data_IF_626639980880
#
_entry.id   IF_626639980880
#
_cell.length_a   1.000
_cell.length_b   1.000
_cell.length_c   1.000
_cell.angle_alpha   90.00
_cell.angle_beta   90.00
_cell.angle_gamma   90.00
#
_symmetry.space_group_name_H-M   'P 1'
#
loop_
_entity.id
_entity.type
_entity.pdbx_description
1 polymer ?
#
# COMPACT_ATOMS: atom_id res chain seq x y z
N UNK A 1 -13.66 -9.32 -26.63
CA UNK A 1 -12.93 -9.51 -26.09
C UNK A 1 -12.71 -10.47 -24.98
N UNK A 2 -11.29 -10.65 -25.08
CA UNK A 2 -10.88 -11.95 -24.48
C UNK A 2 -11.19 -12.13 -22.79
N UNK A 3 -11.12 -13.05 -21.60
CA UNK A 3 -11.39 -12.71 -20.75
C UNK A 3 -10.77 -14.24 -19.76
N UNK A 4 -10.66 -14.34 -18.51
CA UNK A 4 -10.00 -15.46 -17.88
C UNK A 4 -11.30 -15.63 -16.89
N UNK A 5 -11.74 -16.77 -16.70
CA UNK A 5 -13.05 -17.00 -15.61
C UNK A 5 -12.20 -18.00 -14.20
N UNK A 6 -12.39 -17.18 -13.54
CA UNK A 6 -11.80 -17.62 -12.52
C UNK A 6 -12.82 -18.14 -11.40
N UNK A 7 -12.60 -19.28 -10.89
CA UNK A 7 -13.32 -19.76 -9.68
C UNK A 7 -13.27 -19.17 -8.41
N UNK A 8 -13.02 -18.14 -7.78
CA UNK A 8 -12.52 -17.46 -6.58
C UNK A 8 -13.67 -16.90 -5.94
N UNK A 9 -13.74 -16.96 -4.69
CA UNK A 9 -14.92 -16.56 -3.47
C UNK A 9 -14.46 -15.05 -3.22
N UNK A 10 -14.74 -14.37 -4.43
CA UNK A 10 -14.39 -12.94 -4.69
C UNK A 10 -15.76 -12.20 -4.57
N UNK A 11 -16.04 -10.83 -4.00
CA UNK A 11 -17.05 -10.04 -3.71
C UNK A 11 -17.51 -9.27 -5.07
N UNK A 12 -16.74 -9.88 -6.42
CA UNK A 12 -16.76 -8.87 -7.36
C UNK A 12 -16.89 -10.13 -8.65
N UNK A 13 -17.94 -10.08 -9.36
CA UNK A 13 -18.54 -10.98 -10.17
C UNK A 13 -17.37 -10.35 -11.46
N UNK A 14 -16.84 -9.28 -11.79
CA UNK A 14 -16.07 -8.79 -12.96
C UNK A 14 -14.92 -7.87 -12.64
N UNK A 15 -13.86 -8.63 -12.97
CA UNK A 15 -12.60 -7.56 -12.42
C UNK A 15 -11.91 -7.02 -13.41
N UNK A 16 -11.80 -5.61 -14.13
CA UNK A 16 -11.76 -4.63 -15.47
C UNK A 16 -10.46 -3.64 -15.29
N UNK A 17 -9.34 -5.05 -15.81
CA UNK A 17 -8.25 -4.25 -16.15
C UNK A 17 -8.31 -3.10 -17.06
N UNK A 18 -7.24 -2.47 -17.21
CA UNK A 18 -6.78 -1.29 -18.05
C UNK A 18 -7.11 -1.74 -19.58
N UNK A 19 -7.07 -2.51 -20.56
CA UNK A 19 -7.15 -3.36 -21.64
C UNK A 19 -8.93 -3.32 -21.93
N UNK A 20 -9.87 -3.54 -20.65
CA UNK A 20 -10.73 -3.73 -20.61
C UNK A 20 -11.98 -2.29 -21.04
N UNK A 21 -11.24 -1.59 -19.51
CA UNK A 21 -11.55 -0.44 -19.96
C UNK A 21 -10.94 0.61 -21.04
N UNK A 22 -10.08 0.31 -21.91
CA UNK A 22 -9.57 0.92 -22.92
C UNK A 22 -10.79 0.13 -24.01
N UNK A 23 -11.12 -0.91 -24.26
CA UNK A 23 -12.12 -1.90 -25.30
C UNK A 23 -13.59 -1.01 -25.20
N UNK A 24 -13.90 -0.79 -24.05
CA UNK A 24 -14.73 -0.23 -23.31
C UNK A 24 -15.08 1.07 -23.79
N UNK A 25 -14.63 1.90 -23.76
CA UNK A 25 -14.21 3.40 -24.12
C UNK A 25 -14.57 4.25 -22.76
N UNK A 26 -14.51 3.15 -21.49
CA UNK A 26 -15.12 3.69 -20.20
C UNK A 26 -14.12 4.58 -19.63
N UNK A 27 -15.52 5.46 -18.74
CA UNK A 27 -15.33 6.56 -18.23
C UNK A 27 -15.80 6.28 -16.79
N UNK A 28 -14.57 5.72 -15.86
CA UNK A 28 -14.91 5.89 -14.50
C UNK A 28 -14.88 6.69 -14.09
N UNK A 29 -16.06 7.44 -12.61
CA UNK A 29 -15.61 7.95 -11.76
C UNK A 29 -15.71 8.11 -10.06
N UNK A 30 -14.94 7.48 -9.59
CA UNK A 30 -15.11 7.07 -8.03
C UNK A 30 -15.78 7.97 -7.53
N UNK A 31 -15.85 9.29 -7.56
CA UNK A 31 -16.16 10.25 -6.32
C UNK A 31 -17.82 9.87 -6.61
N UNK A 32 -18.26 9.73 -8.28
CA UNK A 32 -19.64 9.79 -8.29
C UNK A 32 -20.07 8.05 -8.18
N UNK A 33 -19.19 6.90 -7.86
CA UNK A 33 -19.61 5.65 -8.00
C UNK A 33 -20.00 5.25 -9.32
N UNK A 34 -19.72 5.95 -10.33
CA UNK A 34 -20.31 5.57 -11.82
C UNK A 34 -19.61 4.90 -12.48
N UNK A 35 -19.74 4.45 -13.38
CA UNK A 35 -19.16 4.27 -14.97
C UNK A 35 -19.87 4.29 -16.02
N UNK A 36 -19.66 5.49 -16.39
CA UNK A 36 -20.11 5.82 -18.54
C UNK A 36 -19.45 4.80 -19.49
N UNK A 37 -20.11 3.95 -20.22
CA UNK A 37 -19.52 3.23 -21.47
C UNK A 37 -20.53 3.27 -22.48
N UNK A 38 -19.71 2.86 -23.63
CA UNK A 38 -20.37 3.29 -25.31
C UNK A 38 -20.92 1.99 -25.50
N UNK A 39 -22.53 1.76 -25.83
CA UNK A 39 -22.87 0.71 -26.28
C UNK A 39 -23.84 1.04 -27.55
N UNK A 40 -23.97 -0.10 -28.71
CA UNK A 40 -24.36 0.49 -29.90
C UNK A 40 -25.82 1.16 -30.19
N UNK A 41 -26.40 1.05 -28.32
CA UNK A 41 -28.03 1.75 -28.23
C UNK A 41 -27.17 3.23 -27.85
N UNK A 42 -26.61 3.84 -27.88
CA UNK A 42 -26.02 4.92 -27.08
C UNK A 42 -25.09 4.48 -25.81
N UNK A 43 -24.90 5.58 -24.94
CA UNK A 43 -24.23 5.31 -23.90
C UNK A 43 -24.32 4.35 -22.59
N UNK A 44 -24.27 3.34 -21.94
CA UNK A 44 -24.68 3.18 -21.08
C UNK A 44 -23.68 3.90 -19.53
N UNK A 45 -24.57 3.90 -18.25
CA UNK A 45 -23.89 4.17 -17.49
C UNK A 45 -24.53 3.27 -16.31
N UNK A 46 -23.51 2.96 -15.44
CA UNK A 46 -23.71 1.76 -14.25
C UNK A 46 -23.29 3.24 -13.50
N UNK A 47 -24.19 2.86 -12.09
CA UNK A 47 -24.04 3.65 -10.68
C UNK A 47 -24.73 2.76 -9.74
N UNK A 48 -23.32 2.59 -9.02
CA UNK A 48 -23.47 1.87 -7.68
C UNK A 48 -23.50 2.42 -6.30
N UNK A 49 -24.40 2.32 -5.63
CA UNK A 49 -24.86 2.95 -4.29
C UNK A 49 -23.84 2.67 -3.59
N UNK A 50 -23.61 3.89 -2.39
CA UNK A 50 -22.59 3.84 -1.38
C UNK A 50 -22.31 2.48 -0.33
N UNK A 51 -23.68 1.81 -0.29
CA UNK A 51 -24.36 0.69 0.74
C UNK A 51 -23.49 -0.80 -0.06
N UNK A 52 -23.36 -0.52 -1.02
CA UNK A 52 -22.80 -1.29 -1.92
C UNK A 52 -21.08 -1.83 -1.69
N UNK A 53 -20.92 -0.65 -2.08
CA UNK A 53 -19.43 -0.44 -2.00
C UNK A 53 -18.67 -0.32 -0.56
N UNK A 54 -19.58 -0.30 0.48
CA UNK A 54 -19.45 -0.66 2.19
C UNK A 54 -19.22 -1.95 1.89
N UNK A 55 -20.78 -2.45 1.84
CA UNK A 55 -20.33 -4.02 1.93
C UNK A 55 -19.07 -4.85 0.72
N UNK A 56 -19.25 -4.57 0.15
CA UNK A 56 -17.51 -4.81 -0.91
C UNK A 56 -17.08 -4.65 0.23
N UNK A 57 -16.45 -3.71 0.31
CA UNK A 57 -14.91 -3.02 1.44
C UNK A 57 -15.13 -4.18 2.67
N UNK A 58 -16.29 -4.55 3.15
CA UNK A 58 -16.77 -5.02 4.43
C UNK A 58 -16.12 -6.59 4.46
N UNK A 59 -16.21 -7.14 3.04
CA UNK A 59 -16.41 -8.50 2.72
C UNK A 59 -14.99 -8.66 2.22
N UNK A 60 -14.03 -7.74 1.41
CA UNK A 60 -12.45 -7.36 1.70
C UNK A 60 -11.80 -7.79 2.58
N UNK A 61 -12.15 -6.99 3.16
CA UNK A 61 -11.77 -6.82 4.91
C UNK A 61 -11.86 -8.29 5.31
N UNK A 62 -13.07 -9.34 5.37
CA UNK A 62 -13.02 -10.25 5.75
C UNK A 62 -12.17 -11.49 5.20
N UNK A 63 -11.95 -11.27 4.24
CA UNK A 63 -11.65 -12.27 2.85
C UNK A 63 -9.61 -12.22 3.05
N UNK A 64 -9.40 -11.13 3.15
CA UNK A 64 -7.93 -10.60 3.88
C UNK A 64 -7.75 -11.32 5.01
N UNK A 65 -8.54 -11.22 6.07
CA UNK A 65 -8.95 -11.73 7.44
C UNK A 65 -8.86 -13.45 7.50
N UNK A 66 -9.67 -14.15 7.12
CA UNK A 66 -9.69 -15.53 6.35
C UNK A 66 -8.64 -16.16 5.97
N UNK A 67 -7.62 -15.30 5.07
CA UNK A 67 -6.66 -15.86 4.52
C UNK A 67 -4.86 -15.72 5.01
N UNK A 68 -5.53 -14.22 6.21
CA UNK A 68 -4.72 -14.23 7.16
C UNK A 68 -4.55 -14.91 8.10
N UNK A 69 -5.71 -16.13 8.43
CA UNK A 69 -6.00 -17.09 9.37
C UNK A 69 -5.59 -18.35 8.96
N UNK A 70 -5.15 -18.09 7.90
CA UNK A 70 -4.59 -19.98 6.86
C UNK A 70 -3.42 -20.03 7.31
N UNK A 71 -2.87 -19.05 7.51
CA UNK A 71 -1.22 -18.97 8.11
C UNK A 71 -1.45 -18.27 9.60
N UNK A 72 -0.89 -18.81 10.56
CA UNK A 72 -0.87 -18.35 12.05
C UNK A 72 0.18 -17.03 11.87
N UNK A 73 -1.04 -15.94 12.26
CA UNK A 73 0.05 -14.48 12.49
C UNK A 73 0.43 -14.84 13.43
N UNK A 74 1.00 -15.50 14.01
CA UNK A 74 2.19 -15.30 15.15
C UNK A 74 3.19 -14.01 14.48
N UNK A 75 2.49 -13.24 15.74
CA UNK A 75 3.16 -11.73 15.62
C UNK A 75 4.85 -11.87 15.84
N UNK A 76 5.51 -12.80 14.59
CA UNK A 76 6.84 -13.05 14.66
C UNK A 76 7.80 -11.77 15.48
N UNK A 77 7.91 -12.00 16.78
CA UNK A 77 8.61 -10.87 17.78
C UNK A 77 9.50 -9.51 16.90
N UNK A 78 9.35 -8.91 16.48
CA UNK A 78 10.40 -7.93 15.79
C UNK A 78 11.77 -7.12 16.73
N UNK A 79 12.70 -7.30 15.74
CA UNK A 79 13.80 -7.05 17.00
C UNK A 79 14.26 -5.49 16.58
N UNK A 80 14.32 -4.36 17.21
CA UNK A 80 14.84 -3.14 16.80
C UNK A 80 16.65 -3.22 16.95
N UNK A 81 17.60 -2.42 16.33
CA UNK A 81 18.54 -2.34 16.01
C UNK A 81 18.96 -0.91 15.37
N UNK A 82 20.11 -0.65 16.45
CA UNK A 82 21.18 0.47 16.48
C UNK A 82 21.95 0.45 15.04
N UNK A 83 21.58 1.29 13.78
CA UNK A 83 22.29 1.15 12.29
C UNK A 83 23.69 2.21 12.39
N UNK A 84 23.50 3.21 13.11
CA UNK A 84 23.94 4.36 12.97
C UNK A 84 24.35 4.81 14.46
N UNK A 85 25.53 4.62 15.26
CA UNK A 85 25.53 5.01 16.44
C UNK A 85 25.31 6.68 17.04
N UNK A 86 25.63 7.65 15.51
CA UNK A 86 25.51 8.73 15.72
C UNK A 86 24.23 9.41 16.33
N UNK A 87 23.01 9.20 15.97
CA UNK A 87 21.20 8.87 16.04
C UNK A 87 20.87 7.33 16.76
N UNK A 88 21.22 7.88 18.34
CA UNK A 88 20.65 6.31 18.70
C UNK A 88 18.85 6.86 19.08
N UNK A 89 18.62 7.63 18.62
CA UNK A 89 17.15 7.67 18.68
C UNK A 89 16.32 6.94 17.79
N UNK A 90 17.28 6.73 16.55
CA UNK A 90 16.94 6.65 15.02
C UNK A 90 17.19 4.91 14.84
N UNK A 91 15.99 4.30 15.62
CA UNK A 91 16.25 2.72 15.18
C UNK A 91 15.38 2.19 14.18
N UNK A 92 16.26 1.28 14.12
CA UNK A 92 15.60 0.05 12.62
C UNK A 92 14.67 -0.81 13.10
N UNK A 93 13.78 -0.90 12.47
CA UNK A 93 12.91 -2.40 12.99
C UNK A 93 13.05 -3.32 12.09
N UNK A 94 13.33 -4.60 12.42
CA UNK A 94 13.38 -5.81 11.99
C UNK A 94 12.63 -6.80 12.18
N UNK A 95 11.90 -7.31 11.07
CA UNK A 95 10.73 -8.45 11.14
C UNK A 95 10.94 -9.32 11.59
N UNK A 96 10.05 -10.25 12.52
CA UNK A 96 10.76 -11.40 13.22
C UNK A 96 10.33 -12.44 12.52
N UNK A 97 10.36 -12.47 11.06
CA UNK A 97 9.99 -13.38 9.81
C UNK A 97 11.21 -14.08 9.09
N UNK A 98 12.36 -13.36 9.53
CA UNK A 98 13.62 -13.62 9.14
C UNK A 98 14.03 -14.99 10.04
N UNK A 99 15.10 -15.96 9.66
CA UNK A 99 15.94 -16.33 10.23
C UNK A 99 17.01 -15.42 10.61
N UNK A 100 17.60 -16.75 12.13
CA UNK A 100 18.54 -15.61 12.82
C UNK A 100 19.06 -15.23 12.00
N UNK A 101 20.13 -15.86 11.14
CA UNK A 101 20.75 -16.29 9.75
C UNK A 101 20.64 -14.27 8.91
N UNK A 102 19.78 -14.69 8.29
CA UNK A 102 19.53 -13.90 7.72
C UNK A 102 19.99 -12.49 8.16
N UNK A 103 18.47 -12.55 9.39
CA UNK A 103 18.93 -10.84 10.34
C UNK A 103 19.94 -10.71 10.75
N UNK A 104 21.19 -11.33 11.07
CA UNK A 104 22.46 -10.79 10.88
C UNK A 104 22.98 -10.41 9.98
N UNK A 105 22.93 -11.20 9.20
CA UNK A 105 23.67 -10.71 7.25
C UNK A 105 23.02 -8.84 7.38
N UNK A 106 21.31 -9.02 7.23
CA UNK A 106 21.07 -7.77 7.61
C UNK A 106 21.53 -6.84 7.83
N UNK A 107 21.69 -7.07 9.52
CA UNK A 107 22.41 -6.21 10.41
C UNK A 107 23.77 -5.44 10.14
N UNK A 108 24.76 -6.58 9.82
CA UNK A 108 25.45 -6.29 9.33
C UNK A 108 25.88 -4.99 7.34
N UNK A 109 25.08 -5.28 6.79
CA UNK A 109 24.39 -4.90 5.74
C UNK A 109 24.28 -3.45 5.91
N UNK A 110 23.11 -3.40 6.85
CA UNK A 110 22.73 -2.37 7.38
C UNK A 110 23.80 -1.07 7.90
N UNK A 111 24.53 -1.65 8.33
CA UNK A 111 25.76 -1.26 8.83
C UNK A 111 26.86 -0.98 8.50
N UNK A 112 27.25 -1.33 7.57
CA UNK A 112 28.05 -1.14 6.29
C UNK A 112 27.47 -0.34 5.32
N UNK A 113 26.38 -0.25 5.06
CA UNK A 113 25.52 1.15 4.03
C UNK A 113 25.21 1.93 4.80
N UNK A 114 25.57 2.57 6.20
CA UNK A 114 25.05 3.24 7.33
C UNK A 114 24.69 5.02 6.39
N UNK A 115 25.46 5.34 5.18
CA UNK A 115 26.02 6.47 5.05
C UNK A 115 25.03 7.04 3.68
N UNK A 116 24.07 5.97 2.77
CA UNK A 116 22.90 5.35 1.88
C UNK A 116 21.54 6.28 2.58
N UNK A 117 21.71 6.10 3.93
CA UNK A 117 20.39 6.79 4.49
C UNK A 117 20.65 8.54 4.96
N UNK A 118 19.28 8.82 4.61
CA UNK A 118 19.03 10.08 5.20
C UNK A 118 18.82 10.23 6.66
N UNK A 119 19.86 10.42 7.45
CA UNK A 119 19.94 10.85 9.41
C UNK A 119 19.07 11.54 9.62
N UNK A 120 19.76 13.34 8.87
CA UNK A 120 19.25 14.53 9.45
C UNK A 120 18.29 15.19 7.89
N UNK A 121 17.77 16.04 8.11
CA UNK A 121 17.16 16.52 6.65
C UNK A 121 18.00 17.48 5.96
N UNK A 122 19.24 17.73 6.38
CA UNK A 122 20.36 17.61 5.64
C UNK A 122 20.96 16.84 4.53
N UNK A 123 20.92 15.72 4.80
CA UNK A 123 20.92 14.38 3.62
C UNK A 123 20.43 14.33 2.70
N UNK A 124 19.00 14.92 2.25
CA UNK A 124 18.31 15.00 1.40
C UNK A 124 18.27 15.65 0.32
N UNK A 125 19.62 15.34 -0.06
CA UNK A 125 20.61 16.40 -1.44
C UNK A 125 19.41 16.32 -2.63
N UNK A 126 18.38 17.20 -2.52
CA UNK A 126 17.56 16.72 -3.92
C UNK A 126 16.23 17.43 -3.52
N UNK A 127 15.46 17.48 -2.57
CA UNK A 127 14.33 17.86 -2.42
C UNK A 127 14.18 19.36 -1.50
N UNK A 128 14.00 20.66 -1.79
CA UNK A 128 13.83 21.34 -1.42
C UNK A 128 13.61 21.50 -0.18
N UNK A 129 14.28 22.46 0.94
CA UNK A 129 14.23 22.90 2.50
C UNK A 129 12.60 22.86 3.18
N UNK A 130 12.29 23.62 2.27
CA UNK A 130 10.66 23.95 2.77
C UNK A 130 9.72 23.01 2.48
N UNK A 131 10.17 22.01 1.48
CA UNK A 131 9.05 21.09 1.16
C UNK A 131 9.53 19.70 2.42
N UNK A 132 10.56 19.73 3.05
CA UNK A 132 11.02 18.22 3.89
C UNK A 132 10.69 19.06 5.24
N UNK A 133 10.93 20.05 5.80
CA UNK A 133 10.77 20.57 7.36
C UNK A 133 9.43 21.27 7.09
N UNK A 134 8.67 20.41 8.10
CA UNK A 134 7.48 21.15 8.65
C UNK A 134 7.76 21.94 10.02
N UNK A 135 7.62 23.42 9.73
CA UNK A 135 7.67 24.36 10.90
C UNK A 135 5.95 24.07 11.71
N UNK A 136 6.34 24.01 12.60
CA UNK A 136 5.09 23.72 13.65
C UNK A 136 4.62 24.96 13.97
N UNK A 137 3.43 25.69 13.50
CA UNK A 137 2.61 27.42 13.78
C UNK A 137 2.85 27.02 15.35
N UNK A 138 3.83 27.03 16.33
CA UNK A 138 3.75 27.41 17.89
C UNK A 138 4.55 28.81 18.30
N UNK A 139 3.67 29.36 18.83
CA UNK A 139 4.11 31.00 19.40
C UNK A 139 5.58 30.36 20.26
N UNK A 140 7.26 30.68 19.91
CA UNK A 140 8.17 30.38 20.84
C UNK A 140 7.62 31.70 21.65
N UNK A 141 6.81 31.15 22.71
CA UNK A 141 6.25 32.71 24.27
C UNK A 141 7.15 31.56 24.82
#
# INVERSE_FOLDING_TARGET
MKFVVVRAPLPYNIILGRPGLKTLRSIPSTIHSMMKFSTPKGVATLVTRIVIIAECRRLEKKQMIKESFKGEREVAATKEMLVNPLFPDQRVTIGGRLSETYREQLECLLKDNMEVFAWEPSDMMGVPRRTVEHTLNVNPS
#
